data_IF_203685054564
#
_entry.id   IF_203685054564
#
_cell.length_a   1.000
_cell.length_b   1.000
_cell.length_c   1.000
_cell.angle_alpha   90.00
_cell.angle_beta   90.00
_cell.angle_gamma   90.00
#
_symmetry.space_group_name_H-M   'P 1'
#
loop_
_entity.id
_entity.type
_entity.pdbx_description
1 polymer ?
#
# COMPACT_ATOMS: atom_id res chain seq x y z
N UNK A 1 -7.17 -3.43 9.66
CA UNK A 1 -6.91 -2.71 8.40
C UNK A 1 -8.20 -2.57 7.06
N UNK A 2 -8.49 -1.43 6.73
CA UNK A 2 -9.00 -1.51 5.43
C UNK A 2 -8.68 -1.47 4.01
N UNK A 3 -9.18 -2.54 3.42
CA UNK A 3 -8.83 -3.16 2.30
C UNK A 3 -9.62 -2.23 1.05
N UNK A 4 -9.37 -1.60 0.35
CA UNK A 4 -9.93 -0.71 -1.22
C UNK A 4 -9.26 -1.35 -2.75
N UNK A 5 -10.78 -2.62 -2.68
CA UNK A 5 -10.49 -2.95 -4.31
C UNK A 5 -11.10 -2.01 -4.90
N UNK A 6 -10.18 -1.74 -6.08
CA UNK A 6 -10.21 -0.92 -7.42
C UNK A 6 -11.32 -1.36 -8.04
N UNK A 7 -11.36 -2.62 -8.34
CA UNK A 7 -12.50 -3.06 -9.17
C UNK A 7 -13.90 -2.98 -8.77
N UNK A 8 -13.47 -3.01 -7.66
CA UNK A 8 -15.39 -3.33 -6.60
C UNK A 8 -15.47 -1.85 -6.04
N UNK A 9 -14.78 -0.59 -5.80
CA UNK A 9 -14.77 0.86 -4.95
C UNK A 9 -15.85 1.22 -5.92
N UNK A 10 -17.28 1.40 -5.35
CA UNK A 10 -18.32 2.21 -5.79
C UNK A 10 -18.15 4.06 -5.03
N UNK A 11 -18.04 5.05 -5.94
CA UNK A 11 -18.19 5.98 -5.17
C UNK A 11 -17.54 6.48 -4.61
N UNK A 12 -15.74 6.43 -4.82
CA UNK A 12 -14.67 7.25 -4.00
C UNK A 12 -14.39 8.68 -4.65
N UNK A 13 -14.67 9.77 -3.53
CA UNK A 13 -14.33 11.04 -4.19
C UNK A 13 -13.17 11.36 -3.91
N UNK A 14 -12.73 12.50 -4.66
CA UNK A 14 -11.59 13.42 -4.84
C UNK A 14 -11.21 13.86 -3.28
N UNK A 15 -12.22 14.45 -2.82
CA UNK A 15 -12.89 15.08 -1.46
C UNK A 15 -11.96 14.43 -0.34
N UNK A 16 -11.27 15.30 0.34
CA UNK A 16 -10.44 14.11 1.60
C UNK A 16 -11.86 14.07 2.77
N UNK A 17 -12.32 15.01 2.69
CA UNK A 17 -13.73 14.87 4.14
C UNK A 17 -14.29 13.86 3.93
N UNK A 18 -15.42 13.80 2.85
CA UNK A 18 -16.04 12.53 2.58
C UNK A 18 -15.55 11.35 2.98
N UNK A 19 -13.98 11.29 2.04
CA UNK A 19 -13.17 9.95 2.27
C UNK A 19 -12.98 9.50 3.61
N UNK A 20 -12.94 11.03 4.39
CA UNK A 20 -12.19 10.62 6.13
C UNK A 20 -13.89 10.07 7.19
N UNK A 21 -14.80 10.78 6.43
CA UNK A 21 -15.96 10.76 7.02
C UNK A 21 -16.68 8.86 6.78
N UNK A 22 -16.56 8.59 5.72
CA UNK A 22 -16.43 7.07 4.99
C UNK A 22 -15.84 6.41 5.86
N UNK A 23 -14.38 6.64 6.01
CA UNK A 23 -13.68 5.74 6.91
C UNK A 23 -13.84 5.58 8.09
N UNK A 24 -14.36 6.62 8.93
CA UNK A 24 -14.68 6.95 10.42
C UNK A 24 -15.92 6.12 10.69
N UNK A 25 -16.82 5.75 9.67
CA UNK A 25 -18.03 4.60 9.61
C UNK A 25 -17.77 3.10 9.40
N UNK A 26 -16.29 3.00 8.12
CA UNK A 26 -15.74 1.70 8.35
C UNK A 26 -15.22 1.08 9.78
N UNK A 27 -14.42 1.80 10.43
CA UNK A 27 -13.77 2.12 11.41
C UNK A 27 -15.23 1.73 12.66
N UNK A 28 -16.20 1.93 12.78
CA UNK A 28 -16.85 2.23 14.06
C UNK A 28 -17.92 0.52 13.77
N UNK A 29 -16.97 -0.29 13.13
CA UNK A 29 -18.03 -1.97 13.20
C UNK A 29 -17.14 -2.26 13.64
N UNK A 30 -17.66 -3.38 14.36
CA UNK A 30 -17.19 -4.34 14.85
C UNK A 30 -16.90 -5.71 14.38
N UNK A 31 -15.73 -5.98 14.29
CA UNK A 31 -14.73 -7.08 13.19
C UNK A 31 -14.06 -7.56 14.12
N UNK A 32 -14.20 -9.19 13.29
CA UNK A 32 -12.46 -9.86 13.61
C UNK A 32 -11.43 -9.71 12.77
N UNK A 33 -10.57 -10.95 13.04
CA UNK A 33 -9.61 -11.49 12.18
C UNK A 33 -10.28 -11.77 10.57
N UNK A 34 -11.53 -12.49 10.91
CA UNK A 34 -11.95 -12.54 9.23
C UNK A 34 -11.95 -11.60 8.30
N UNK A 35 -11.60 -11.69 7.36
CA UNK A 35 -12.56 -10.56 6.30
C UNK A 35 -13.75 -10.33 5.77
N UNK A 36 -14.33 -8.95 6.38
CA UNK A 36 -15.62 -8.72 6.12
C UNK A 36 -16.11 -7.44 5.15
N UNK A 37 -16.56 -7.88 4.58
CA UNK A 37 -17.14 -6.98 3.35
C UNK A 37 -17.94 -5.90 3.87
N UNK A 38 -17.97 -4.71 3.77
CA UNK A 38 -18.66 -2.99 3.77
C UNK A 38 -18.74 -2.06 3.01
N UNK A 39 -19.95 -1.78 2.49
CA UNK A 39 -19.55 -0.80 1.54
C UNK A 39 -18.58 -0.94 0.57
N UNK A 40 -18.85 -1.98 -0.27
CA UNK A 40 -18.29 -2.23 -1.26
C UNK A 40 -16.14 -2.22 -0.93
N UNK A 41 -15.84 -1.95 0.10
CA UNK A 41 -14.32 -2.31 1.08
C UNK A 41 -14.61 -3.64 1.73
N UNK A 42 -13.34 -3.90 1.67
CA UNK A 42 -12.78 -5.10 2.86
C UNK A 42 -12.01 -4.89 4.07
N UNK A 43 -13.19 -5.10 5.28
CA UNK A 43 -12.15 -4.42 7.09
C UNK A 43 -11.86 -5.91 7.63
N UNK A 44 -11.40 -5.68 8.55
CA UNK A 44 -10.33 -6.79 9.60
C UNK A 44 -9.41 -6.63 10.60
N UNK A 45 -9.48 -7.17 11.34
CA UNK A 45 -8.50 -6.65 12.34
C UNK A 45 -7.21 -7.20 12.17
N UNK A 46 -6.88 -7.53 11.21
CA UNK A 46 -5.79 -7.86 10.86
C UNK A 46 -4.09 -7.24 10.87
N UNK A 47 -2.99 -7.37 11.73
CA UNK A 47 -1.71 -6.55 11.31
C UNK A 47 -1.05 -6.84 10.23
N UNK A 48 -0.27 -5.41 10.21
CA UNK A 48 0.49 -5.75 8.97
C UNK A 48 0.82 -6.73 8.83
N UNK A 49 1.81 -7.27 9.64
CA UNK A 49 2.46 -8.54 9.32
C UNK A 49 1.83 -9.93 8.71
N UNK A 50 0.40 -9.49 9.50
CA UNK A 50 -0.75 -10.50 8.96
C UNK A 50 -0.83 -10.50 7.35
N UNK A 51 -1.38 -9.29 7.06
CA UNK A 51 -1.46 -9.20 5.76
C UNK A 51 -0.25 -9.44 5.18
N UNK A 52 0.89 -9.27 5.28
CA UNK A 52 2.21 -9.72 4.74
C UNK A 52 2.31 -11.28 4.25
N UNK A 53 1.65 -11.65 4.80
CA UNK A 53 2.16 -13.36 4.87
C UNK A 53 1.10 -13.77 3.99
N UNK A 54 -0.12 -13.09 4.27
CA UNK A 54 -1.53 -13.60 2.94
C UNK A 54 -1.65 -12.70 1.55
N UNK A 55 -0.51 -12.02 1.59
CA UNK A 55 -0.13 -10.99 -0.13
C UNK A 55 0.82 -12.09 -0.94
N UNK A 56 0.22 -12.13 -2.33
CA UNK A 56 1.04 -13.27 -3.34
C UNK A 56 1.41 -11.99 -4.00
N UNK A 57 2.63 -11.84 -4.55
CA UNK A 57 3.56 -11.12 -5.37
C UNK A 57 5.08 -10.64 -5.35
N UNK A 58 5.56 -9.76 -5.74
CA UNK A 58 6.85 -9.07 -5.63
C UNK A 58 6.81 -8.01 -4.96
N UNK A 59 7.45 -7.95 -3.42
CA UNK A 59 7.30 -7.15 -2.61
C UNK A 59 8.80 -6.16 -2.57
N UNK A 60 7.92 -4.54 -2.68
CA UNK A 60 8.98 -3.70 -2.84
C UNK A 60 8.62 -2.79 -1.56
N UNK A 61 9.62 -2.51 -1.07
CA UNK A 61 9.64 -1.53 0.45
C UNK A 61 10.39 0.11 -0.43
N UNK A 62 9.13 0.88 -0.17
CA UNK A 62 10.25 2.30 -0.48
C UNK A 62 10.75 3.01 0.58
N UNK A 63 11.53 3.16 -0.03
CA UNK A 63 12.93 3.86 1.01
C UNK A 63 13.96 4.79 0.48
N UNK A 64 14.13 5.69 0.85
CA UNK A 64 15.61 6.60 0.41
C UNK A 64 16.62 6.30 -0.07
N UNK A 65 17.16 5.17 0.43
CA UNK A 65 18.52 4.68 0.72
C UNK A 65 17.79 2.61 -0.37
N UNK A 66 17.07 2.69 -0.64
CA UNK A 66 16.77 1.45 -1.63
C UNK A 66 17.54 1.48 -2.98
N UNK A 67 17.97 0.51 -3.61
CA UNK A 67 18.00 0.81 -5.08
C UNK A 67 16.92 1.08 -6.31
N UNK A 68 17.65 2.44 -7.06
CA UNK A 68 17.01 2.89 -7.76
C UNK A 68 15.88 2.27 -8.41
N UNK A 69 14.20 2.92 -8.81
CA UNK A 69 14.04 1.78 -9.42
C UNK A 69 14.06 2.40 -10.85
N UNK A 70 14.77 3.03 -11.29
CA UNK A 70 15.41 3.00 -12.83
C UNK A 70 16.44 1.68 -13.09
N UNK A 71 16.89 0.95 -12.14
CA UNK A 71 18.00 0.11 -12.27
C UNK A 71 17.25 -0.97 -12.26
N UNK A 72 16.10 -1.31 -11.70
CA UNK A 72 15.24 -2.54 -11.75
C UNK A 72 14.36 -3.07 -12.51
N UNK A 73 14.18 -4.18 -13.09
CA UNK A 73 13.13 -5.10 -13.72
C UNK A 73 11.96 -5.06 -12.16
N UNK A 74 10.51 -4.49 -12.63
CA UNK A 74 9.37 -4.65 -11.69
C UNK A 74 8.97 -5.86 -12.08
N UNK A 75 8.41 -7.03 -11.21
CA UNK A 75 7.75 -8.03 -11.83
C UNK A 75 6.16 -7.59 -11.87
N UNK A 76 5.34 -8.84 -12.47
CA UNK A 76 4.25 -8.49 -13.17
C UNK A 76 3.14 -8.29 -12.12
N UNK A 77 3.23 -8.75 -10.89
CA UNK A 77 2.04 -8.44 -9.61
C UNK A 77 2.99 -7.84 -8.75
N UNK A 78 3.49 -6.47 -8.76
CA UNK A 78 3.95 -5.51 -7.77
C UNK A 78 2.99 -5.20 -6.42
N UNK A 79 3.92 -5.62 -5.36
CA UNK A 79 3.39 -4.89 -3.94
C UNK A 79 4.24 -3.96 -3.34
N UNK A 80 4.25 -2.66 -3.64
CA UNK A 80 4.64 -1.51 -3.04
C UNK A 80 4.11 -1.01 -1.43
N UNK A 81 5.10 -1.15 -0.74
CA UNK A 81 5.48 -1.14 0.86
C UNK A 81 5.39 0.52 1.03
N UNK A 82 4.53 0.99 1.68
CA UNK A 82 4.75 2.63 1.87
C UNK A 82 4.84 2.52 3.51
N UNK A 83 5.68 3.54 3.97
CA UNK A 83 5.31 4.29 4.97
C UNK A 83 4.58 5.94 4.76
N UNK A 84 4.05 6.56 6.34
CA UNK A 84 3.52 7.20 6.29
C UNK A 84 4.50 8.71 6.57
N UNK A 85 3.93 10.16 7.06
CA UNK A 85 5.19 10.70 7.08
C UNK A 85 6.19 10.46 7.97
N UNK A 86 5.70 9.83 8.68
CA UNK A 86 6.98 9.52 9.90
C UNK A 86 8.09 8.59 8.91
N UNK A 87 7.56 7.30 8.33
CA UNK A 87 7.95 6.54 7.77
C UNK A 87 7.16 4.96 8.36
N UNK A 88 8.30 3.81 8.06
CA UNK A 88 7.40 2.59 8.70
C UNK A 88 8.38 2.33 9.74
N UNK A 89 7.88 1.89 10.72
CA UNK A 89 9.07 1.27 11.84
C UNK A 89 9.38 0.70 11.81
N UNK A 90 10.67 0.57 12.03
CA UNK A 90 12.15 -0.15 11.80
C UNK A 90 12.21 -2.09 11.76
N UNK A 91 11.20 -1.96 12.51
CA UNK A 91 10.22 -3.47 12.79
C UNK A 91 9.54 -4.44 12.03
N UNK A 92 8.52 -3.52 11.14
CA UNK A 92 7.95 -3.75 10.18
C UNK A 92 8.83 -3.60 8.88
N UNK A 93 9.87 -2.88 8.91
CA UNK A 93 10.75 -2.57 7.65
C UNK A 93 11.40 -4.05 7.44
N UNK A 94 12.24 -4.57 8.41
CA UNK A 94 12.84 -5.55 8.79
C UNK A 94 12.19 -6.81 8.50
N UNK A 95 10.52 -6.64 8.77
CA UNK A 95 9.65 -7.77 9.04
C UNK A 95 9.43 -7.87 7.21
N UNK A 96 9.16 -6.91 6.72
CA UNK A 96 8.49 -6.72 5.21
C UNK A 96 9.47 -7.30 4.36
N UNK A 97 10.96 -7.04 4.59
CA UNK A 97 12.21 -6.96 3.53
C UNK A 97 12.55 -8.65 3.79
N UNK A 98 11.38 -9.66 4.77
CA UNK A 98 11.98 -10.73 4.77
C UNK A 98 11.10 -11.39 3.32
N UNK A 99 10.23 -10.83 2.54
CA UNK A 99 9.43 -10.97 1.98
C UNK A 99 9.98 -10.22 0.67
N UNK A 100 10.51 -9.36 0.35
CA UNK A 100 10.68 -8.57 -0.73
C UNK A 100 11.90 -7.74 -0.14
N UNK A 101 12.14 -6.77 -1.41
CA UNK A 101 13.40 -6.03 -1.43
C UNK A 101 13.13 -4.31 -1.56
N UNK A 102 14.37 -3.63 -1.05
CA UNK A 102 14.08 -2.30 -0.66
C UNK A 102 14.48 -1.10 -1.85
N UNK A 103 13.46 -0.78 -2.20
CA UNK A 103 13.67 0.36 -3.72
C UNK A 103 13.14 1.93 -3.22
N UNK A 104 13.86 2.66 -4.38
CA UNK A 104 13.92 4.30 -4.09
C UNK A 104 13.57 4.83 -5.36
N UNK A 105 12.86 6.14 -5.08
CA UNK A 105 12.27 6.46 -6.02
C UNK A 105 13.49 8.02 -5.93
N UNK A 106 13.80 7.86 -5.58
CA UNK A 106 15.04 9.00 -5.75
C UNK A 106 15.55 9.30 -4.12
N UNK A 107 16.62 10.16 -4.18
CA UNK A 107 17.18 10.35 -2.70
C UNK A 107 15.87 11.23 -1.49
N UNK A 108 15.29 12.07 -2.28
CA UNK A 108 14.55 13.19 -1.76
C UNK A 108 13.55 12.25 -0.75
N UNK A 109 13.02 12.82 0.16
CA UNK A 109 11.80 11.87 0.82
C UNK A 109 10.20 12.71 0.10
N UNK A 110 9.60 11.97 0.18
CA UNK A 110 8.02 12.53 -0.50
C UNK A 110 7.01 12.13 0.65
N UNK A 111 6.11 12.53 -0.20
CA UNK A 111 4.93 12.52 0.49
C UNK A 111 4.04 10.75 -0.07
N UNK A 112 3.82 9.75 0.67
CA UNK A 112 3.30 8.96 0.33
C UNK A 112 2.02 9.00 -0.78
N UNK A 113 1.04 9.97 -1.08
CA UNK A 113 0.50 10.16 -2.11
C UNK A 113 1.64 10.64 -3.60
N UNK A 114 2.37 10.90 -3.01
CA UNK A 114 3.61 11.27 -4.60
C UNK A 114 4.03 10.53 -4.83
N UNK A 115 4.54 9.48 -4.39
CA UNK A 115 5.17 7.93 -4.20
C UNK A 115 3.72 7.09 -5.02
N UNK A 116 2.50 7.15 -4.62
CA UNK A 116 2.10 6.48 -5.40
C UNK A 116 1.77 6.49 -6.82
N UNK A 117 1.55 8.07 -6.73
CA UNK A 117 1.57 8.63 -8.49
C UNK A 117 2.66 8.33 -9.40
N UNK A 118 3.99 8.90 -8.90
CA UNK A 118 4.68 8.40 -9.63
C UNK A 118 5.04 6.90 -9.63
N UNK A 119 4.61 5.92 -9.01
CA UNK A 119 4.89 4.29 -8.75
C UNK A 119 4.04 3.81 -9.79
N UNK A 120 2.58 4.56 -10.25
CA UNK A 120 1.77 4.49 -11.38
C UNK A 120 1.95 4.78 -12.95
N UNK A 121 2.56 5.79 -12.60
CA UNK A 121 3.05 6.09 -13.29
C UNK A 121 4.16 5.54 -14.01
N UNK A 122 5.48 4.78 -13.28
CA UNK A 122 6.15 3.87 -13.76
C UNK A 122 5.54 3.04 -14.60
N UNK A 123 4.81 2.25 -13.92
CA UNK A 123 3.83 0.97 -14.27
C UNK A 123 3.70 1.12 -15.31
N UNK A 124 2.89 2.21 -15.52
CA UNK A 124 1.86 2.48 -17.25
C UNK A 124 2.95 2.47 -17.92
N UNK A 125 4.36 3.39 -17.46
CA UNK A 125 5.24 3.77 -18.51
C UNK A 125 6.48 2.04 -19.04
N UNK A 126 5.87 1.27 -18.41
CA UNK A 126 6.90 0.11 -18.56
C UNK A 126 5.32 -1.12 -18.82
N UNK A 127 4.49 -1.10 -18.76
CA UNK A 127 3.64 -2.00 -19.41
C UNK A 127 3.65 -2.71 -18.31
N UNK A 128 3.46 -2.67 -16.84
CA UNK A 128 3.71 -3.67 -15.69
C UNK A 128 1.99 -3.77 -15.23
N UNK A 129 1.28 -3.04 -15.60
CA UNK A 129 -0.15 -2.82 -14.63
C UNK A 129 -1.29 -3.09 -16.05
#
# INVERSE_FOLDING_TARGET
>A
TICFDGSKLLKVYVDEKTNAKWMKKLLSFKIDKEWKEVSGTNISRKSFQEILKEIEGDVYVLHEKGTPIGEMKIGKNPIFILGDHIGLPREEEKFALRYGKKISLGKKVYLASSCISILNWICDKREIL
#
